data_IF_411065544717
#
_entry.id   IF_411065544717
#
_cell.length_a   1.000
_cell.length_b   1.000
_cell.length_c   1.000
_cell.angle_alpha   90.00
_cell.angle_beta   90.00
_cell.angle_gamma   90.00
#
_symmetry.space_group_name_H-M   'P 1'
#
loop_
_entity.id
_entity.type
_entity.pdbx_description
1 polymer ?
#
# COMPACT_ATOMS: atom_id res chain seq x y z
N UNK A 1 30.32 -43.13 34.18
CA UNK A 1 28.51 -42.65 34.70
C UNK A 1 28.99 -41.82 35.39
N UNK A 2 30.55 -41.07 35.63
CA UNK A 2 30.48 -39.38 36.14
C UNK A 2 30.38 -38.47 34.54
N UNK A 3 30.84 -38.59 33.79
CA UNK A 3 30.58 -37.88 32.60
C UNK A 3 28.73 -37.77 31.86
N UNK A 4 28.03 -38.96 31.94
CA UNK A 4 26.77 -39.04 31.74
C UNK A 4 25.69 -37.79 32.36
N UNK A 5 26.24 -37.88 34.09
CA UNK A 5 25.34 -36.97 35.08
C UNK A 5 26.20 -35.42 34.60
N UNK A 6 27.40 -35.22 34.42
CA UNK A 6 27.80 -34.03 34.10
C UNK A 6 26.56 -33.31 32.63
N UNK A 7 26.81 -34.25 31.85
CA UNK A 7 25.86 -33.70 30.56
C UNK A 7 24.41 -33.82 31.16
N UNK A 8 24.16 -35.13 31.58
CA UNK A 8 22.33 -34.27 32.28
C UNK A 8 22.35 -32.96 33.00
N UNK A 9 23.46 -32.60 34.27
CA UNK A 9 23.32 -31.27 34.87
C UNK A 9 23.42 -30.19 33.87
N UNK A 10 24.49 -30.30 33.11
CA UNK A 10 24.46 -29.24 31.95
C UNK A 10 23.58 -28.90 30.88
N UNK A 11 22.59 -30.12 30.53
CA UNK A 11 21.91 -30.12 29.56
C UNK A 11 20.62 -29.21 30.68
N UNK A 12 20.27 -29.68 31.77
CA UNK A 12 19.23 -29.25 32.96
C UNK A 12 19.36 -27.53 33.45
N UNK A 13 20.68 -27.46 32.94
CA UNK A 13 21.13 -25.61 33.33
C UNK A 13 20.83 -24.64 31.96
N UNK A 14 21.10 -25.42 30.85
CA UNK A 14 20.89 -25.05 29.84
C UNK A 14 19.21 -24.69 29.22
N UNK A 15 18.90 -25.49 30.05
CA UNK A 15 17.01 -25.27 29.50
C UNK A 15 16.44 -24.33 30.59
N UNK A 16 16.95 -24.15 31.67
CA UNK A 16 16.36 -23.23 32.86
C UNK A 16 16.89 -21.46 32.23
N UNK A 17 18.38 -21.76 31.68
CA UNK A 17 18.98 -20.37 31.07
C UNK A 17 17.39 -19.99 29.77
N UNK A 18 17.44 -20.82 29.12
CA UNK A 18 16.19 -20.45 27.92
C UNK A 18 15.09 -19.89 28.19
N UNK A 19 14.45 -20.12 29.08
CA UNK A 19 13.27 -19.53 30.06
C UNK A 19 12.88 -17.95 30.24
N UNK A 20 13.85 -17.16 29.95
CA UNK A 20 13.54 -15.99 30.25
C UNK A 20 12.98 -15.04 28.72
N UNK A 21 11.99 -14.76 29.05
CA UNK A 21 11.35 -13.77 28.41
C UNK A 21 12.25 -12.03 27.94
N UNK A 22 11.65 -11.58 26.72
CA UNK A 22 12.65 -10.18 26.68
C UNK A 22 11.81 -9.25 27.66
N UNK A 23 13.26 -8.37 28.25
CA UNK A 23 12.35 -7.41 29.24
C UNK A 23 12.06 -6.36 27.91
N UNK A 24 11.27 -5.27 28.69
CA UNK A 24 10.90 -4.27 27.87
C UNK A 24 12.01 -3.49 27.56
N UNK A 25 12.19 -2.60 26.36
CA UNK A 25 12.82 -1.71 25.95
C UNK A 25 12.68 -0.52 26.15
N UNK A 26 13.60 0.02 27.11
CA UNK A 26 13.55 1.81 27.34
C UNK A 26 12.70 2.56 26.20
N UNK A 27 13.69 1.96 24.82
CA UNK A 27 12.86 3.00 23.32
C UNK A 27 11.69 2.07 22.80
N UNK A 28 10.50 1.52 23.48
CA UNK A 28 9.55 0.55 22.91
C UNK A 28 8.71 1.24 21.88
N UNK A 29 8.55 0.75 20.61
CA UNK A 29 7.70 1.41 20.09
C UNK A 29 6.35 1.16 20.01
N UNK A 30 5.46 2.40 20.43
CA UNK A 30 4.36 2.22 20.23
C UNK A 30 3.41 1.13 20.06
N UNK A 31 1.99 0.38 20.48
CA UNK A 31 1.39 -0.42 19.68
C UNK A 31 1.01 0.55 18.04
N UNK A 32 0.54 1.92 18.37
CA UNK A 32 -0.22 2.35 17.18
C UNK A 32 1.19 3.12 16.60
N UNK A 33 2.11 3.54 16.78
CA UNK A 33 3.00 3.15 15.73
C UNK A 33 3.58 2.00 15.23
N UNK A 34 4.02 0.85 15.80
CA UNK A 34 3.98 -0.21 14.95
C UNK A 34 3.11 -0.55 14.43
N UNK A 35 1.64 -0.21 14.59
CA UNK A 35 0.89 -0.24 13.25
C UNK A 35 1.14 0.30 12.19
N UNK A 36 1.60 1.73 12.69
CA UNK A 36 1.48 2.37 11.02
C UNK A 36 2.99 2.35 10.34
N UNK A 37 3.93 1.68 11.18
CA UNK A 37 5.26 0.78 10.27
C UNK A 37 5.10 0.11 9.45
N UNK A 38 4.45 -0.87 10.06
CA UNK A 38 3.88 -2.50 9.64
C UNK A 38 3.01 -2.32 8.45
N UNK A 39 2.09 -1.29 8.17
CA UNK A 39 1.49 -0.99 6.84
C UNK A 39 2.32 -0.40 6.30
N UNK A 40 3.00 0.96 6.50
CA UNK A 40 4.16 1.13 5.18
C UNK A 40 4.98 0.38 4.76
N UNK A 41 5.97 -0.23 5.64
CA UNK A 41 6.63 -1.88 4.98
C UNK A 41 6.00 -2.41 4.12
N UNK A 42 4.68 -3.00 4.88
CA UNK A 42 3.88 -3.71 4.22
C UNK A 42 3.78 -3.00 1.96
N UNK A 43 3.59 -1.93 2.51
CA UNK A 43 3.31 -1.48 1.14
C UNK A 43 4.13 -0.89 0.09
N UNK A 44 5.43 -0.74 1.09
CA UNK A 44 6.75 -0.83 -0.13
C UNK A 44 7.11 -2.10 0.04
N UNK A 45 7.20 -3.08 0.87
CA UNK A 45 7.67 -4.72 0.42
C UNK A 45 7.23 -5.37 -1.26
N UNK A 46 5.52 -4.85 -0.88
CA UNK A 46 4.44 -5.67 -1.98
C UNK A 46 4.37 -3.91 -3.25
N UNK A 47 5.69 -2.81 -3.38
CA UNK A 47 5.61 -2.03 -4.46
C UNK A 47 6.70 -3.09 -5.59
N UNK A 48 5.65 -2.69 -7.20
CA UNK A 48 6.45 -3.22 -8.24
C UNK A 48 7.74 -2.35 -8.28
N UNK A 49 8.47 -3.02 -9.11
CA UNK A 49 9.92 -2.50 -9.71
C UNK A 49 10.22 -1.40 -9.91
N UNK A 50 8.80 -1.24 -11.01
CA UNK A 50 8.59 0.30 -11.43
C UNK A 50 8.40 1.42 -10.64
N UNK A 51 7.65 0.96 -9.18
CA UNK A 51 6.85 1.93 -8.24
C UNK A 51 7.88 2.07 -7.85
N UNK A 52 8.74 1.36 -7.12
CA UNK A 52 10.18 1.29 -6.29
C UNK A 52 11.29 2.25 -7.32
N UNK A 53 11.67 2.63 -8.45
CA UNK A 53 12.36 3.38 -8.79
C UNK A 53 11.77 4.29 -9.04
N UNK A 54 10.24 4.90 -9.66
CA UNK A 54 9.44 6.27 -9.17
C UNK A 54 9.76 6.79 -7.88
N UNK A 55 9.61 5.72 -6.55
CA UNK A 55 10.05 6.56 -5.29
C UNK A 55 11.63 6.85 -5.34
N UNK A 56 12.33 6.07 -5.84
CA UNK A 56 14.03 6.48 -5.73
C UNK A 56 14.08 7.92 -6.70
N UNK A 57 13.48 7.69 -7.84
CA UNK A 57 13.89 8.80 -8.64
C UNK A 57 13.12 10.74 -8.48
N UNK A 58 12.59 10.05 -6.94
CA UNK A 58 12.10 11.02 -6.42
C UNK A 58 12.37 11.25 -4.53
N UNK A 59 13.57 10.78 -4.66
CA UNK A 59 14.12 11.08 -3.30
C UNK A 59 13.69 10.02 -2.42
N UNK A 60 12.84 8.97 -2.65
CA UNK A 60 12.39 8.17 -1.39
C UNK A 60 12.84 6.30 -1.89
N UNK A 61 13.83 6.35 -0.85
CA UNK A 61 15.01 5.28 -0.28
C UNK A 61 14.02 4.23 0.25
N UNK A 62 13.17 3.19 -0.10
CA UNK A 62 12.78 2.12 0.29
C UNK A 62 13.48 1.21 1.80
N UNK A 63 14.70 1.49 1.78
CA UNK A 63 15.75 0.66 2.74
C UNK A 63 15.99 1.43 3.96
N UNK A 64 15.89 3.69 3.93
CA UNK A 64 15.98 3.80 4.61
C UNK A 64 14.18 4.67 5.05
N UNK A 65 13.13 4.74 4.36
CA UNK A 65 12.34 5.45 4.24
C UNK A 65 11.13 5.67 5.67
N UNK A 66 10.96 3.74 6.11
CA UNK A 66 10.61 3.90 7.48
C UNK A 66 11.00 4.44 8.43
N UNK A 67 12.81 4.12 8.66
CA UNK A 67 13.27 4.80 10.23
C UNK A 67 13.48 5.95 10.00
N UNK A 68 13.64 6.49 8.64
CA UNK A 68 13.45 8.44 8.38
C UNK A 68 12.12 8.73 8.70
N UNK A 69 11.19 8.26 8.25
CA UNK A 69 9.92 8.56 8.80
C UNK A 69 9.24 8.40 9.94
N UNK A 70 9.27 7.42 10.83
CA UNK A 70 9.28 7.48 12.14
C UNK A 70 9.67 7.79 13.43
N UNK A 71 11.31 8.33 12.98
CA UNK A 71 12.75 8.38 13.68
C UNK A 71 13.01 7.75 14.63
N UNK A 72 13.20 6.59 14.46
CA UNK A 72 13.76 4.93 14.76
C UNK A 72 14.85 4.30 14.32
N UNK A 73 15.64 3.55 14.56
CA UNK A 73 16.32 3.29 14.02
C UNK A 73 16.43 1.25 13.69
N UNK A 74 17.21 0.48 13.64
CA UNK A 74 16.87 -0.55 13.33
C UNK A 74 16.80 -1.22 14.87
N UNK A 75 17.75 -1.11 15.59
CA UNK A 75 18.19 -1.79 17.20
C UNK A 75 16.65 -1.58 17.57
N UNK A 76 16.03 -0.62 17.52
CA UNK A 76 14.27 -0.09 18.46
C UNK A 76 13.62 -0.76 17.86
N UNK A 77 13.77 -1.05 16.24
CA UNK A 77 12.39 -1.71 16.20
C UNK A 77 12.73 -3.19 16.60
N UNK A 78 14.05 -3.98 15.56
CA UNK A 78 14.24 -5.28 16.40
C UNK A 78 13.97 -5.60 17.92
N UNK A 79 14.30 -4.48 18.57
CA UNK A 79 13.71 -4.96 20.36
C UNK A 79 12.35 -4.77 20.57
N UNK A 80 12.00 -4.27 19.62
CA UNK A 80 10.26 -3.43 19.74
C UNK A 80 9.45 -4.73 19.53
N UNK A 81 9.33 -4.88 18.04
CA UNK A 81 9.47 -6.49 17.41
C UNK A 81 9.35 -7.78 18.31
N UNK A 82 10.67 -8.12 19.05
CA UNK A 82 11.11 -8.76 19.70
C UNK A 82 10.18 -9.13 21.12
N UNK A 83 9.93 -7.83 21.77
CA UNK A 83 8.89 -7.56 22.79
C UNK A 83 8.25 -7.97 22.29
N UNK A 84 6.77 -7.54 21.32
CA UNK A 84 5.84 -7.68 21.11
C UNK A 84 5.33 -8.92 20.80
N UNK A 85 6.30 -9.58 19.65
CA UNK A 85 6.45 -11.07 19.33
C UNK A 85 6.26 -12.39 20.40
N UNK A 86 6.98 -11.91 21.86
CA UNK A 86 6.84 -12.72 23.27
C UNK A 86 5.18 -12.30 23.52
N UNK A 87 4.51 -11.23 23.68
CA UNK A 87 3.61 -10.58 24.55
C UNK A 87 2.61 -10.97 23.33
N UNK A 88 1.65 -12.39 22.69
CA UNK A 88 1.24 -12.58 22.04
C UNK A 88 0.05 -11.50 22.06
N UNK A 89 -0.48 -11.27 22.96
CA UNK A 89 -2.02 -11.05 23.10
C UNK A 89 -2.37 -9.51 22.46
N UNK A 90 -1.00 -8.82 22.80
CA UNK A 90 -0.58 -7.70 22.26
C UNK A 90 -0.14 -7.25 20.42
N UNK A 91 0.57 -8.42 20.40
CA UNK A 91 0.91 -8.52 18.76
C UNK A 91 0.14 -9.05 17.88
N UNK A 92 -1.25 -9.37 19.07
CA UNK A 92 -2.56 -10.00 17.76
C UNK A 92 -2.94 -8.61 17.61
N UNK A 93 -3.40 -8.01 18.96
CA UNK A 93 -3.92 -7.28 18.86
C UNK A 93 -3.67 -5.40 17.41
N UNK A 94 -1.94 -5.67 17.50
CA UNK A 94 -1.25 -4.98 15.77
C UNK A 94 -1.25 -5.37 14.99
N UNK A 95 -1.78 -6.89 14.56
CA UNK A 95 -1.26 -7.03 13.52
C UNK A 95 -3.55 -7.08 12.58
N UNK A 96 -4.47 -7.34 13.75
CA UNK A 96 -5.33 -7.57 13.69
C UNK A 96 -5.68 -5.59 13.33
N UNK A 97 -5.24 -4.90 14.31
CA UNK A 97 -5.02 -3.43 13.64
C UNK A 97 -4.65 -2.96 12.32
N UNK A 98 -3.43 -3.45 11.85
CA UNK A 98 -2.83 -3.52 10.77
C UNK A 98 -3.83 -4.05 9.38
N UNK A 99 -4.62 -4.90 9.99
CA UNK A 99 -5.53 -5.79 8.88
C UNK A 99 -6.81 -5.02 8.56
N UNK A 100 -7.05 -4.43 9.53
CA UNK A 100 -8.48 -3.54 9.92
C UNK A 100 -8.17 -2.47 9.01
N UNK A 101 -7.23 -1.75 8.80
CA UNK A 101 -6.88 -0.37 8.43
C UNK A 101 -6.45 -0.51 6.77
N UNK A 102 -5.67 -1.67 6.47
CA UNK A 102 -5.50 -1.97 4.89
C UNK A 102 -6.91 -2.35 4.48
N UNK A 103 -7.84 -3.23 4.89
CA UNK A 103 -8.83 -3.63 4.31
C UNK A 103 -9.86 -2.46 4.08
N UNK A 104 -9.57 -1.53 5.19
CA UNK A 104 -10.71 -0.30 4.78
C UNK A 104 -10.05 0.82 3.75
N UNK A 105 -8.35 0.59 3.74
CA UNK A 105 -7.28 1.58 2.79
C UNK A 105 -8.20 1.00 0.91
N UNK A 106 -7.99 -0.46 1.48
CA UNK A 106 -8.55 -1.08 -0.06
C UNK A 106 -9.79 -0.89 -0.63
N UNK A 107 -10.94 -0.77 0.43
CA UNK A 107 -12.11 -0.64 0.51
C UNK A 107 -12.30 1.00 -0.41
N UNK A 108 -11.21 2.16 0.14
CA UNK A 108 -11.66 3.17 -0.23
C UNK A 108 -11.24 3.39 -1.31
N UNK A 109 -9.63 2.81 -2.24
CA UNK A 109 -9.19 2.95 -3.44
C UNK A 109 -10.02 2.24 -4.06
N UNK A 110 -10.71 1.03 -3.91
CA UNK A 110 -11.58 0.34 -4.95
C UNK A 110 -12.43 1.51 -5.59
N UNK A 111 -13.54 2.12 -4.17
CA UNK A 111 -14.22 2.72 -4.65
C UNK A 111 -14.25 4.10 -5.40
N UNK A 112 -12.97 4.48 -5.42
CA UNK A 112 -12.47 5.58 -5.89
C UNK A 112 -12.14 5.65 -7.51
N UNK A 113 -11.96 4.18 -7.60
CA UNK A 113 -11.54 3.59 -8.79
C UNK A 113 -12.77 3.30 -9.65
N UNK A 114 -13.80 2.89 -9.36
CA UNK A 114 -15.00 2.69 -9.83
C UNK A 114 -16.04 3.80 -10.02
N UNK A 115 -15.72 4.76 -9.18
CA UNK A 115 -16.39 5.88 -9.29
C UNK A 115 -15.32 7.16 -10.35
N UNK A 116 -14.04 6.89 -10.33
CA UNK A 116 -13.53 7.33 -11.81
C UNK A 116 -13.90 6.61 -12.97
N UNK A 117 -14.16 5.37 -12.97
CA UNK A 117 -14.54 4.62 -14.43
C UNK A 117 -16.09 5.17 -14.42
N UNK A 118 -16.69 4.90 -13.70
CA UNK A 118 -18.31 5.39 -14.20
C UNK A 118 -18.28 6.44 -14.69
N UNK A 119 -17.49 7.80 -13.83
CA UNK A 119 -17.65 9.19 -14.83
C UNK A 119 -16.74 9.00 -16.31
N UNK A 120 -15.81 8.27 -16.52
CA UNK A 120 -15.15 8.26 -17.77
C UNK A 120 -16.26 7.48 -18.75
N UNK A 121 -16.71 6.20 -18.63
CA UNK A 121 -18.30 5.93 -19.38
C UNK A 121 -19.08 6.71 -19.33
N UNK A 122 -19.78 7.47 -18.54
CA UNK A 122 -20.50 8.68 -18.48
C UNK A 122 -19.97 10.09 -19.85
N UNK A 123 -19.02 10.43 -19.28
CA UNK A 123 -18.01 11.33 -20.51
C UNK A 123 -18.57 11.03 -21.79
N UNK A 124 -18.05 9.08 -22.15
CA UNK A 124 -18.36 8.73 -23.54
C UNK A 124 -19.43 8.91 -23.77
N UNK A 125 -19.89 8.24 -23.50
CA UNK A 125 -22.01 8.20 -23.64
C UNK A 125 -22.44 9.80 -23.68
N UNK A 126 -22.12 10.51 -22.98
CA UNK A 126 -21.96 11.81 -23.72
C UNK A 126 -21.50 12.49 -24.64
N UNK A 127 -20.17 12.56 -24.81
CA UNK A 127 -19.48 12.40 -26.41
C UNK A 127 -20.18 11.92 -27.37
N UNK A 128 -20.85 10.65 -27.18
CA UNK A 128 -21.26 9.73 -28.20
C UNK A 128 -22.79 10.77 -28.75
N UNK A 129 -23.42 11.07 -27.72
CA UNK A 129 -24.47 11.36 -28.05
C UNK A 129 -24.46 12.69 -28.57
N UNK A 130 -23.60 13.76 -28.09
CA UNK A 130 -23.41 15.19 -29.08
C UNK A 130 -22.95 14.88 -30.13
N UNK A 131 -22.16 13.97 -30.50
CA UNK A 131 -21.96 13.55 -32.06
C UNK A 131 -22.96 13.04 -32.66
N UNK A 132 -23.69 12.34 -32.24
CA UNK A 132 -25.08 11.99 -33.00
C UNK A 132 -26.66 13.20 -33.09
N UNK A 133 -26.32 13.96 -32.25
CA UNK A 133 -27.13 14.78 -32.50
C UNK A 133 -26.45 15.88 -33.28
N UNK A 134 -25.37 16.05 -33.60
CA UNK A 134 -24.56 17.22 -34.71
C UNK A 134 -25.18 16.32 -35.67
N UNK A 135 -24.93 15.13 -35.82
CA UNK A 135 -25.45 14.32 -37.59
C UNK A 135 -26.36 14.68 -37.55
N UNK A 136 -27.20 14.52 -36.86
CA UNK A 136 -28.59 14.59 -37.18
C UNK A 136 -29.20 15.95 -37.70
N UNK A 137 -28.66 17.11 -36.94
CA UNK A 137 -28.80 18.46 -37.07
C UNK A 137 -28.21 18.78 -38.47
N UNK A 138 -27.15 18.07 -38.69
CA UNK A 138 -26.74 18.20 -40.11
C UNK A 138 -27.57 17.10 -41.04
N UNK A 139 -28.61 17.63 -41.98
CA UNK A 139 -29.45 16.83 -42.50
C UNK A 139 -28.39 16.68 -43.63
N UNK A 140 -27.37 15.59 -43.66
CA UNK A 140 -26.10 15.37 -44.84
C UNK A 140 -26.35 14.33 -45.31
N UNK A 141 -27.01 15.19 -46.78
CA UNK A 141 -27.22 14.32 -48.01
C UNK A 141 -25.52 13.96 -48.70
N UNK A 142 -25.94 12.84 -48.60
CA UNK A 142 -24.88 12.16 -49.80
C UNK A 142 -23.20 11.80 -49.96
N UNK A 143 -22.68 10.77 -49.44
CA UNK A 143 -21.45 10.10 -49.76
C UNK A 143 -20.51 10.89 -48.87
N UNK A 144 -20.00 10.29 -47.74
CA UNK A 144 -18.96 10.43 -46.90
C UNK A 144 -18.16 9.16 -47.60
N UNK A 145 -17.00 9.81 -48.11
CA UNK A 145 -15.30 9.44 -48.54
C UNK A 145 -15.04 8.13 -47.71
N UNK A 146 -14.18 6.91 -47.71
CA UNK A 146 -13.93 6.43 -46.94
C UNK A 146 -12.62 6.68 -46.43
N UNK A 147 -11.96 7.65 -46.89
CA UNK A 147 -10.48 8.08 -46.61
C UNK A 147 -10.90 9.69 -45.37
N UNK A 148 -12.08 9.90 -45.21
CA UNK A 148 -12.34 10.97 -43.77
C UNK A 148 -12.22 9.84 -42.94
N UNK A 149 -13.23 8.90 -42.24
CA UNK A 149 -13.33 8.17 -41.76
C UNK A 149 -12.49 7.94 -40.88
N UNK A 150 -10.64 7.06 -42.27
CA UNK A 150 -9.46 6.68 -41.39
C UNK A 150 -8.99 7.77 -41.00
N UNK A 151 -9.07 9.33 -40.94
CA UNK A 151 -8.48 10.52 -40.74
C UNK A 151 -8.95 10.42 -39.49
N UNK A 152 -10.23 10.44 -38.94
CA UNK A 152 -10.88 10.35 -37.62
C UNK A 152 -10.34 9.32 -36.54
N UNK A 153 -10.22 8.40 -37.04
CA UNK A 153 -9.48 7.10 -35.98
C UNK A 153 -8.63 7.32 -35.95
N UNK A 154 -7.42 8.30 -36.73
CA UNK A 154 -5.97 8.19 -36.64
C UNK A 154 -5.87 9.65 -35.40
N UNK A 155 -6.58 10.61 -35.51
CA UNK A 155 -6.72 11.24 -34.49
C UNK A 155 -7.54 11.12 -32.74
N UNK A 156 -8.34 9.98 -32.99
CA UNK A 156 -8.87 9.07 -31.32
C UNK A 156 -7.83 8.54 -31.19
N UNK A 157 -7.02 7.67 -31.60
CA UNK A 157 -5.67 6.95 -31.18
C UNK A 157 -4.85 7.81 -29.96
N UNK A 158 -4.86 9.35 -30.36
CA UNK A 158 -4.25 9.95 -29.64
C UNK A 158 -4.92 10.51 -27.96
N UNK A 159 -5.72 10.11 -27.79
CA UNK A 159 -6.62 10.72 -26.49
C UNK A 159 -6.55 9.26 -26.09
N UNK A 160 -5.88 9.00 -24.99
CA UNK A 160 -6.06 8.52 -23.45
C UNK A 160 -5.06 8.78 -23.26
N UNK A 161 -4.22 10.15 -22.48
CA UNK A 161 -3.12 9.91 -21.31
C UNK A 161 -4.63 9.20 -19.82
N UNK A 162 -3.44 8.60 -19.51
CA UNK A 162 -3.70 8.02 -18.23
C UNK A 162 -4.09 9.54 -17.65
N UNK A 163 -5.39 9.35 -16.56
CA UNK A 163 -5.47 10.41 -15.57
C UNK A 163 -4.94 10.63 -14.72
N UNK A 164 -4.24 12.09 -15.17
CA UNK A 164 -3.83 12.69 -14.25
C UNK A 164 -4.22 12.76 -12.38
N UNK A 165 -3.48 12.34 -11.73
CA UNK A 165 -3.57 12.14 -10.46
C UNK A 165 -3.71 13.15 -9.88
N UNK A 166 -4.58 13.84 -9.49
CA UNK A 166 -4.64 15.26 -9.09
C UNK A 166 -4.47 15.19 -7.79
N UNK A 167 -3.32 15.67 -7.27
CA UNK A 167 -2.69 16.74 -5.59
C UNK A 167 -2.85 15.54 -4.76
N UNK A 168 -1.76 15.07 -3.97
CA UNK A 168 -1.12 14.51 -2.47
C UNK A 168 -2.59 13.78 -1.96
N UNK A 169 -2.23 12.65 -2.59
CA UNK A 169 -3.03 11.14 -1.62
C UNK A 169 -3.38 11.85 -0.22
N UNK A 170 -3.93 12.03 0.24
CA UNK A 170 -4.06 12.43 1.99
C UNK A 170 -4.13 11.09 2.05
N UNK A 171 -2.99 10.64 3.08
CA UNK A 171 -2.50 9.57 3.66
C UNK A 171 -3.70 9.17 4.52
N UNK A 172 -4.22 8.46 4.26
CA UNK A 172 -5.27 8.21 5.63
C UNK A 172 -4.41 7.70 6.44
N UNK A 173 -4.67 8.26 7.52
CA UNK A 173 -4.26 8.60 9.15
C UNK A 173 -4.89 6.90 9.17
N UNK A 174 -3.81 5.36 9.76
CA UNK A 174 -4.29 4.36 10.26
C UNK A 174 -5.64 4.83 11.20
N UNK A 175 -6.87 3.61 11.11
CA UNK A 175 -7.89 3.64 11.97
C UNK A 175 -8.22 4.12 13.19
N UNK A 176 -7.16 4.63 13.73
CA UNK A 176 -6.91 4.69 15.65
C UNK A 176 -7.30 6.53 15.53
N UNK A 177 -7.84 7.22 14.34
CA UNK A 177 -8.26 8.52 14.79
C UNK A 177 -9.34 9.08 15.61
N UNK A 178 -10.09 7.76 16.32
CA UNK A 178 -11.15 8.35 17.01
C UNK A 178 -10.49 7.32 18.80
#
# INVERSE_FOLDING_TARGET
MILKRLLLLLISVLTIIACSGPKKPERLISKREMVSILIDAKLIATASGVNKKIMQDSGVYPNSYIYNKYNIDSTQFAESNTYYTYNIKDYEEIYQMVKDSLDKLKEYYTALRDEERKRAEQKSKDSLEAILKKRDSLKFSQDIDSTVVLKIKDSLSKINPLPKMEKEGKLITPVSDK
#
